data_IF_404056496159
#
_entry.id   IF_404056496159
#
_cell.length_a   1.000
_cell.length_b   1.000
_cell.length_c   1.000
_cell.angle_alpha   90.00
_cell.angle_beta   90.00
_cell.angle_gamma   90.00
#
_symmetry.space_group_name_H-M   'P 1'
#
loop_
_entity.id
_entity.type
_entity.pdbx_description
1 polymer ?
#
# COMPACT_ATOMS: atom_id res chain seq x y z
N UNK A 1 4.65 -44.24 9.06
CA UNK A 1 4.45 -44.03 8.02
C UNK A 1 4.81 -42.45 8.29
N UNK A 2 5.60 -41.93 7.24
CA UNK A 2 6.14 -40.94 7.72
C UNK A 2 5.33 -39.73 6.48
N UNK A 3 4.33 -38.81 6.43
CA UNK A 3 3.92 -37.99 5.51
C UNK A 3 5.51 -36.71 5.60
N UNK A 4 6.06 -37.37 4.19
CA UNK A 4 6.85 -36.33 3.42
C UNK A 4 5.99 -35.06 3.12
N UNK A 5 5.97 -34.26 3.83
CA UNK A 5 5.97 -32.57 2.98
C UNK A 5 6.33 -32.31 2.01
N UNK A 6 5.65 -32.70 0.93
CA UNK A 6 6.26 -32.08 -0.49
C UNK A 6 5.97 -30.13 -0.46
N UNK A 7 6.91 -29.39 0.18
CA UNK A 7 7.31 -28.24 0.14
C UNK A 7 6.62 -27.61 -1.91
N UNK A 8 6.09 -27.04 -1.75
CA UNK A 8 5.59 -26.22 -3.13
C UNK A 8 6.88 -24.95 -3.80
N UNK A 9 7.89 -25.74 -4.49
CA UNK A 9 8.88 -24.80 -4.87
C UNK A 9 7.94 -23.60 -5.49
N UNK A 10 8.12 -22.25 -4.90
CA UNK A 10 7.42 -20.94 -5.70
C UNK A 10 8.35 -20.98 -6.72
N UNK A 11 8.08 -21.17 -8.32
CA UNK A 11 8.83 -20.73 -8.70
C UNK A 11 9.08 -19.44 -9.26
N UNK A 12 9.70 -18.30 -8.98
CA UNK A 12 10.11 -17.23 -9.61
C UNK A 12 10.96 -17.44 -10.78
N UNK A 13 10.62 -16.40 -11.57
CA UNK A 13 11.41 -16.29 -12.75
C UNK A 13 12.63 -15.59 -12.30
N UNK A 14 13.28 -15.90 -13.21
CA UNK A 14 15.10 -14.89 -13.13
C UNK A 14 14.65 -14.11 -13.19
N UNK A 15 15.24 -12.65 -12.61
CA UNK A 15 15.00 -11.47 -12.88
C UNK A 15 14.75 -10.45 -13.91
N UNK A 16 15.81 -11.03 -15.09
CA UNK A 16 15.70 -10.54 -16.23
C UNK A 16 14.74 -11.09 -17.29
N UNK A 17 14.21 -12.76 -17.02
CA UNK A 17 13.47 -12.75 -17.92
C UNK A 17 11.87 -11.96 -16.97
N UNK A 18 12.06 -11.68 -15.73
CA UNK A 18 10.67 -10.94 -14.90
C UNK A 18 10.94 -9.69 -15.58
N UNK A 19 11.90 -8.60 -15.59
CA UNK A 19 11.86 -7.37 -16.25
C UNK A 19 12.00 -7.24 -17.84
N UNK A 20 12.07 -8.57 -18.89
CA UNK A 20 11.61 -8.56 -20.28
C UNK A 20 10.01 -8.70 -20.34
N UNK A 21 9.24 -9.73 -19.46
CA UNK A 21 7.85 -9.77 -19.31
C UNK A 21 7.10 -8.76 -18.64
N UNK A 22 7.89 -7.55 -17.86
CA UNK A 22 6.97 -6.77 -17.29
C UNK A 22 6.68 -6.13 -18.49
N UNK A 23 5.04 -5.99 -18.34
CA UNK A 23 4.14 -4.78 -19.58
C UNK A 23 5.01 -3.31 -19.58
N UNK A 24 5.50 -2.82 -20.13
CA UNK A 24 5.78 -1.49 -20.36
C UNK A 24 4.34 -0.13 -20.19
N UNK A 25 3.64 -1.05 -20.53
CA UNK A 25 2.33 -0.13 -20.57
C UNK A 25 0.99 -1.16 -19.67
N UNK A 26 0.27 -0.54 -18.68
CA UNK A 26 -0.67 -1.22 -18.02
C UNK A 26 -1.71 -1.69 -19.07
N UNK A 27 -2.50 -2.94 -18.76
CA UNK A 27 -3.41 -3.67 -19.65
C UNK A 27 -4.38 -2.84 -19.36
N UNK A 28 -5.32 -2.56 -20.75
CA UNK A 28 -6.71 -2.40 -20.81
C UNK A 28 -7.56 -3.30 -20.26
N UNK A 29 -8.59 -2.50 -19.38
CA UNK A 29 -9.69 -2.98 -18.67
C UNK A 29 -10.29 -3.73 -19.83
N UNK A 30 -11.06 -5.38 -19.89
CA UNK A 30 -12.15 -5.76 -20.57
C UNK A 30 -13.31 -5.13 -20.30
N UNK A 31 -14.02 -4.86 -18.83
CA UNK A 31 -15.31 -3.97 -18.21
C UNK A 31 -15.01 -2.41 -18.80
N UNK A 32 -14.07 -2.14 -17.38
CA UNK A 32 -13.69 -0.59 -16.51
C UNK A 32 -12.73 -0.11 -17.95
N UNK A 33 -14.01 1.16 -18.05
CA UNK A 33 -13.47 2.15 -19.41
C UNK A 33 -13.06 3.49 -18.77
N UNK A 34 -13.24 3.76 -17.91
CA UNK A 34 -13.48 5.21 -17.19
C UNK A 34 -13.45 5.06 -15.64
N UNK A 35 -12.06 5.82 -14.86
CA UNK A 35 -12.42 5.78 -13.96
C UNK A 35 -12.42 6.75 -13.33
N UNK A 36 -12.89 7.53 -12.40
CA UNK A 36 -13.43 8.87 -12.09
C UNK A 36 -12.80 8.43 -10.23
N UNK A 37 -12.57 9.66 -9.62
CA UNK A 37 -11.98 10.04 -8.55
C UNK A 37 -12.83 11.12 -7.58
N UNK A 38 -13.99 10.48 -6.56
CA UNK A 38 -14.06 11.76 -5.85
C UNK A 38 -12.79 12.79 -5.06
N UNK A 39 -12.66 13.76 -5.35
CA UNK A 39 -11.73 14.74 -4.92
C UNK A 39 -12.66 15.45 -3.73
N UNK A 40 -12.93 15.00 -2.33
CA UNK A 40 -13.53 15.84 -1.66
C UNK A 40 -12.32 16.94 -1.02
N UNK A 41 -12.88 17.99 -1.07
CA UNK A 41 -13.03 19.29 -0.33
C UNK A 41 -14.44 19.69 0.08
N UNK A 42 -14.75 18.91 1.42
CA UNK A 42 -15.71 19.95 2.02
C UNK A 42 -16.12 18.90 3.23
N UNK A 43 -15.58 19.71 4.47
CA UNK A 43 -16.65 20.42 5.25
C UNK A 43 -18.13 19.25 5.67
N UNK A 44 -17.60 19.25 6.51
CA UNK A 44 -18.98 18.52 7.52
C UNK A 44 -19.95 17.24 7.17
N UNK A 45 -19.56 16.36 8.38
CA UNK A 45 -20.48 15.23 7.34
C UNK A 45 -21.97 15.36 8.07
N UNK A 46 -22.84 15.20 7.09
CA UNK A 46 -24.42 15.54 7.13
C UNK A 46 -24.52 14.10 7.62
N UNK A 47 -24.78 14.15 8.57
CA UNK A 47 -25.26 13.26 10.18
C UNK A 47 -24.55 11.87 9.78
N UNK A 48 -25.13 11.40 10.63
CA UNK A 48 -24.50 9.88 11.32
C UNK A 48 -23.92 8.49 10.04
N UNK A 49 -23.55 9.21 9.21
CA UNK A 49 -22.72 7.99 8.41
C UNK A 49 -21.31 7.56 8.22
N UNK A 50 -21.40 6.03 8.59
CA UNK A 50 -20.35 5.02 9.21
C UNK A 50 -19.25 5.61 8.02
N UNK A 51 -18.08 6.00 7.86
CA UNK A 51 -17.04 5.84 7.39
C UNK A 51 -15.71 6.87 7.46
N UNK A 52 -14.85 6.91 6.65
CA UNK A 52 -13.73 7.75 6.89
C UNK A 52 -13.47 8.27 6.11
N UNK A 53 -12.40 9.91 6.55
CA UNK A 53 -11.62 10.68 5.17
C UNK A 53 -11.15 9.69 4.51
N UNK A 54 -10.42 8.53 4.64
CA UNK A 54 -9.85 8.26 3.74
C UNK A 54 -10.77 6.96 2.33
N UNK A 55 -11.79 6.58 2.80
CA UNK A 55 -12.87 6.05 2.07
C UNK A 55 -14.09 6.31 1.60
N UNK A 56 -14.60 7.76 2.17
CA UNK A 56 -15.65 7.99 2.08
C UNK A 56 -16.13 7.95 3.10
N UNK A 57 -17.54 8.60 2.89
CA UNK A 57 -18.96 8.20 3.67
C UNK A 57 -20.15 7.14 3.19
N UNK A 58 -19.92 6.40 2.37
CA UNK A 58 -20.28 5.56 1.50
C UNK A 58 -21.62 4.90 2.50
N UNK A 59 -23.50 4.85 2.34
CA UNK A 59 -24.02 3.64 2.90
C UNK A 59 -23.87 2.46 2.46
N UNK A 60 -24.53 1.26 3.13
CA UNK A 60 -24.10 0.04 2.83
C UNK A 60 -24.41 -0.55 1.32
N UNK A 61 -25.97 0.01 0.83
CA UNK A 61 -25.78 0.32 -0.68
C UNK A 61 -25.16 0.32 -1.72
N UNK A 62 -24.59 1.57 -0.96
CA UNK A 62 -23.31 2.37 -1.78
C UNK A 62 -22.17 1.63 -2.11
N UNK A 63 -21.82 0.74 -1.00
CA UNK A 63 -20.62 -0.30 -0.74
C UNK A 63 -21.05 -1.87 -1.86
N UNK A 64 -21.93 -2.15 -1.59
CA UNK A 64 -22.83 -3.24 -1.69
C UNK A 64 -22.37 -3.11 -3.92
N UNK A 65 -23.41 -2.18 -4.06
CA UNK A 65 -22.76 -1.80 -5.38
C UNK A 65 -21.55 -1.25 -6.13
N UNK A 66 -20.40 -1.42 -5.00
CA UNK A 66 -19.28 -0.90 -5.66
C UNK A 66 -19.00 -1.99 -6.11
N UNK A 67 -19.31 -3.64 -5.75
CA UNK A 67 -18.79 -4.55 -5.97
C UNK A 67 -18.79 -5.11 -7.58
N UNK A 68 -19.84 -4.56 -8.37
CA UNK A 68 -19.82 -4.30 -9.67
C UNK A 68 -19.54 -3.73 -10.46
N UNK A 69 -18.33 -4.30 -10.98
CA UNK A 69 -18.00 -3.56 -12.16
C UNK A 69 -18.40 -3.27 -12.88
N UNK A 70 -18.28 -1.64 -13.26
CA UNK A 70 -19.07 -1.14 -14.62
C UNK A 70 -18.00 -0.55 -15.34
N UNK A 71 -18.36 0.18 -16.93
CA UNK A 71 -18.01 0.70 -18.01
C UNK A 71 -16.81 1.98 -17.35
N UNK A 72 -18.01 2.73 -16.31
CA UNK A 72 -17.22 3.54 -15.57
C UNK A 72 -17.71 3.50 -14.06
N UNK A 73 -16.64 4.31 -13.39
CA UNK A 73 -16.83 4.26 -12.07
C UNK A 73 -16.55 5.23 -11.73
N UNK A 74 -16.90 5.75 -10.36
CA UNK A 74 -16.18 7.01 -9.41
C UNK A 74 -15.57 6.06 -8.09
N UNK A 75 -14.69 6.19 -7.50
CA UNK A 75 -14.00 5.69 -6.44
C UNK A 75 -13.64 6.86 -5.68
N UNK A 76 -14.40 6.95 -4.04
CA UNK A 76 -13.49 7.65 -3.33
C UNK A 76 -11.98 7.55 -3.17
N UNK A 77 -11.06 8.75 -3.71
CA UNK A 77 -9.35 8.33 -3.48
C UNK A 77 -9.70 9.11 -1.58
N UNK A 78 -8.73 8.35 -1.10
CA UNK A 78 -8.44 8.55 -0.27
C UNK A 78 -7.24 9.38 0.32
N UNK A 79 -6.32 9.81 -0.81
CA UNK A 79 -5.11 10.34 -0.75
C UNK A 79 -5.51 12.11 -1.25
N UNK A 80 -6.67 12.44 -1.55
CA UNK A 80 -6.62 13.38 -2.44
C UNK A 80 -6.42 14.75 -2.12
N UNK A 81 -5.68 15.09 -0.93
CA UNK A 81 -4.93 16.14 -0.36
C UNK A 81 -3.54 16.23 -0.64
N UNK A 82 -3.18 17.27 -1.22
CA UNK A 82 -1.53 17.37 -1.30
C UNK A 82 -1.45 17.21 -2.91
N UNK A 83 0.05 17.83 -3.34
CA UNK A 83 0.14 17.58 -5.10
C UNK A 83 0.95 16.51 -4.91
N UNK A 84 1.83 15.93 -3.88
CA UNK A 84 2.43 15.16 -3.59
C UNK A 84 2.31 13.78 -2.27
N UNK A 85 2.31 12.34 -3.22
CA UNK A 85 1.94 11.60 -2.59
C UNK A 85 2.67 11.50 -1.36
N UNK A 86 2.17 11.35 -0.20
CA UNK A 86 2.80 11.04 1.45
C UNK A 86 3.29 12.60 2.07
N UNK A 87 2.89 13.88 1.55
CA UNK A 87 3.34 15.36 1.71
C UNK A 87 1.60 16.16 1.95
N UNK A 88 1.49 16.37 3.14
CA UNK A 88 -0.14 17.24 3.27
C UNK A 88 -1.50 16.31 2.58
N UNK A 89 -1.47 14.81 2.93
CA UNK A 89 -1.98 13.93 2.28
C UNK A 89 -3.22 13.69 3.38
N UNK A 90 -3.15 14.18 4.94
CA UNK A 90 -3.25 13.50 5.83
C UNK A 90 -2.55 12.07 5.88
N UNK A 91 -2.07 11.38 5.32
CA UNK A 91 -0.94 10.07 5.30
C UNK A 91 0.07 10.19 5.44
N UNK A 92 0.53 11.47 5.81
CA UNK A 92 1.81 12.31 5.85
C UNK A 92 3.15 11.40 5.90
N UNK A 93 4.20 11.25 5.47
CA UNK A 93 5.39 10.72 5.45
C UNK A 93 6.14 11.23 6.26
N UNK A 94 7.24 10.88 6.88
CA UNK A 94 8.38 11.58 7.77
C UNK A 94 9.05 12.12 6.44
N UNK A 95 9.03 13.44 6.51
CA UNK A 95 10.24 14.25 5.60
C UNK A 95 11.60 13.46 5.42
N UNK A 96 12.25 12.50 6.43
CA UNK A 96 13.50 12.13 5.89
C UNK A 96 13.09 10.92 4.96
N UNK A 97 11.74 9.70 5.81
CA UNK A 97 11.65 8.60 4.97
C UNK A 97 11.53 8.98 3.36
N UNK A 98 10.46 10.32 3.19
CA UNK A 98 10.24 10.98 1.58
C UNK A 98 11.20 10.81 1.00
N UNK A 99 12.43 11.77 1.76
CA UNK A 99 13.48 12.19 0.69
C UNK A 99 14.22 10.85 -0.09
N UNK A 100 14.19 9.70 0.83
CA UNK A 100 15.10 8.65 0.92
C UNK A 100 14.08 7.29 0.06
N UNK A 101 12.73 7.73 -0.40
CA UNK A 101 12.09 7.14 -0.80
C UNK A 101 12.41 7.51 -2.07
N UNK A 102 12.22 9.23 -3.04
CA UNK A 102 12.49 9.80 -3.37
C UNK A 102 13.91 9.22 -4.44
N UNK A 103 15.22 9.46 -3.87
CA UNK A 103 16.05 8.65 -4.03
C UNK A 103 16.11 7.01 -4.62
N UNK A 104 14.87 6.31 -4.74
CA UNK A 104 14.57 5.33 -5.24
C UNK A 104 14.35 4.86 -6.72
N UNK A 105 15.27 4.30 -7.79
CA UNK A 105 14.96 4.67 -8.79
C UNK A 105 14.48 3.59 -9.92
N UNK A 106 14.61 2.40 -9.26
CA UNK A 106 14.02 1.38 -9.74
C UNK A 106 12.85 0.58 -9.19
N UNK A 107 12.80 -0.27 -8.43
CA UNK A 107 11.90 -1.34 -7.85
C UNK A 107 12.01 -1.06 -6.60
N UNK A 108 10.43 -0.42 -6.44
CA UNK A 108 9.98 -0.23 -4.78
C UNK A 108 9.24 -1.63 -4.95
N UNK A 109 9.28 -2.57 -3.15
CA UNK A 109 8.69 -3.29 -2.85
C UNK A 109 7.99 -2.91 -1.41
N UNK A 110 7.07 -2.43 -1.12
CA UNK A 110 6.34 -1.61 0.13
C UNK A 110 5.26 -3.05 0.43
N UNK A 111 5.69 -2.86 2.00
CA UNK A 111 4.73 -3.73 2.62
C UNK A 111 4.09 -2.65 3.90
N UNK A 112 2.88 -2.86 4.67
CA UNK A 112 2.70 -1.88 5.77
C UNK A 112 1.96 -3.09 7.14
N UNK A 113 1.79 -2.50 7.85
CA UNK A 113 1.56 -3.52 9.34
C UNK A 113 0.68 -2.36 10.07
N UNK A 114 -0.99 -2.23 10.22
CA UNK A 114 -1.32 -1.39 11.16
C UNK A 114 -1.86 -2.84 11.93
N UNK A 115 -1.96 -1.44 13.57
CA UNK A 115 -2.56 -1.86 14.75
C UNK A 115 -1.94 -2.71 15.07
N UNK A 116 -0.81 -3.60 14.64
CA UNK A 116 0.04 -4.39 15.73
C UNK A 116 -0.28 -6.12 15.30
N UNK A 117 -1.34 -6.19 14.37
CA UNK A 117 -1.90 -7.34 14.57
C UNK A 117 -1.43 -8.42 13.80
N UNK A 118 -0.60 -7.35 12.80
CA UNK A 118 0.06 -8.64 12.19
C UNK A 118 1.89 -8.86 12.63
N UNK A 119 2.29 -10.12 12.12
CA UNK A 119 3.99 -10.67 12.92
C UNK A 119 4.64 -9.57 11.31
N UNK A 120 5.37 -9.05 11.51
CA UNK A 120 6.60 -8.28 10.64
C UNK A 120 7.25 -9.58 9.78
N UNK A 121 7.37 -9.58 8.81
CA UNK A 121 8.20 -10.66 8.02
C UNK A 121 9.17 -10.14 7.39
N UNK A 122 10.50 -10.60 7.49
CA UNK A 122 11.78 -10.26 6.71
C UNK A 122 11.66 -10.80 5.48
N UNK A 123 12.30 -10.31 4.26
CA UNK A 123 12.45 -10.69 2.98
C UNK A 123 13.99 -11.70 3.11
N UNK A 124 14.09 -12.99 3.05
CA UNK A 124 15.12 -13.69 2.98
C UNK A 124 15.75 -14.06 1.67
N UNK A 125 16.52 -14.57 2.01
CA UNK A 125 17.39 -14.93 0.37
C UNK A 125 17.91 -13.59 -0.69
N UNK A 126 17.49 -12.44 -0.42
CA UNK A 126 17.47 -11.58 -0.86
C UNK A 126 18.92 -11.34 -1.91
N UNK A 127 19.37 -11.87 -3.39
CA UNK A 127 20.25 -11.38 -4.32
C UNK A 127 20.99 -10.23 -3.88
N UNK A 128 22.12 -10.25 -4.21
CA UNK A 128 23.28 -9.07 -4.41
C UNK A 128 22.93 -8.50 -5.68
N UNK A 129 22.48 -8.53 -6.53
CA UNK A 129 21.65 -7.56 -7.17
C UNK A 129 20.53 -6.73 -6.90
N UNK A 130 19.50 -7.53 -6.21
CA UNK A 130 18.16 -7.02 -5.65
C UNK A 130 18.35 -5.99 -4.31
N UNK A 131 19.44 -6.49 -3.54
CA UNK A 131 19.89 -5.65 -2.81
C UNK A 131 20.73 -4.14 -3.20
N UNK A 132 21.17 -4.18 -4.76
CA UNK A 132 21.51 -3.17 -4.68
C UNK A 132 20.19 -2.61 -5.77
N UNK A 133 19.46 -2.80 -5.97
CA UNK A 133 18.28 -2.37 -7.26
C UNK A 133 17.11 -2.30 -6.74
N UNK A 134 16.57 -3.10 -5.56
CA UNK A 134 15.42 -2.62 -4.95
C UNK A 134 15.29 -1.92 -3.85
N UNK A 135 14.48 -1.21 -3.61
CA UNK A 135 14.34 -0.09 -1.93
C UNK A 135 13.01 -1.14 -1.50
N UNK A 136 13.56 -1.39 -0.39
CA UNK A 136 12.39 -2.17 0.78
C UNK A 136 11.74 -1.12 1.83
N UNK A 137 10.22 -1.05 1.76
CA UNK A 137 9.96 0.16 2.40
C UNK A 137 8.83 -0.57 3.41
N UNK A 138 8.92 -0.88 4.61
CA UNK A 138 7.81 -0.89 5.76
C UNK A 138 7.06 0.32 6.11
N UNK A 139 5.84 0.24 5.86
CA UNK A 139 5.25 1.42 6.73
C UNK A 139 4.60 0.95 7.99
N UNK A 140 4.84 1.83 8.75
CA UNK A 140 4.03 1.54 10.11
C UNK A 140 3.57 2.56 10.76
N UNK A 141 2.52 2.46 11.38
CA UNK A 141 1.35 3.54 12.25
C UNK A 141 2.81 4.00 13.17
N UNK A 142 2.48 5.25 14.07
CA UNK A 142 3.15 5.43 15.04
C UNK A 142 3.48 4.94 16.22
N UNK A 143 2.17 4.02 16.19
CA UNK A 143 2.89 3.40 17.85
C UNK A 143 3.04 2.19 17.86
N UNK A 144 3.13 1.69 16.62
CA UNK A 144 4.34 0.14 16.08
C UNK A 144 5.65 1.16 16.03
N UNK A 145 5.77 2.31 15.11
CA UNK A 145 7.07 2.56 15.46
C UNK A 145 8.18 2.60 16.00
N UNK A 146 7.54 3.02 17.52
CA UNK A 146 8.69 3.04 18.57
C UNK A 146 8.39 1.60 19.38
N UNK A 147 8.15 1.01 19.30
CA UNK A 147 8.26 -0.97 19.23
C UNK A 147 9.50 -1.06 18.28
N UNK A 148 8.79 -1.14 16.88
CA UNK A 148 9.14 -1.69 15.60
C UNK A 148 10.37 -1.59 15.19
N UNK A 149 10.96 -0.24 15.69
CA UNK A 149 12.76 0.49 15.31
C UNK A 149 13.47 -0.62 16.33
N UNK A 150 13.07 -1.01 17.51
CA UNK A 150 13.55 -1.52 18.81
C UNK A 150 13.99 -2.91 18.80
N UNK A 151 12.56 -3.33 18.06
CA UNK A 151 12.51 -4.74 18.14
C UNK A 151 12.91 -5.73 17.46
N UNK A 152 12.73 -4.63 15.98
CA UNK A 152 12.99 -5.39 14.90
C UNK A 152 14.75 -5.11 14.13
N UNK A 153 15.47 -5.09 14.50
CA UNK A 153 17.12 -5.37 13.42
C UNK A 153 16.69 -5.79 12.65
N UNK A 154 16.47 -5.27 11.71
CA UNK A 154 15.49 -5.04 10.54
C UNK A 154 17.36 -4.92 8.97
N UNK A 155 17.74 -5.59 8.49
CA UNK A 155 18.81 -5.51 7.43
C UNK A 155 18.57 -4.98 6.32
N UNK A 156 17.01 -5.16 6.26
CA UNK A 156 16.42 -5.45 4.63
C UNK A 156 15.26 -4.03 4.78
N UNK A 157 14.51 -4.37 5.71
CA UNK A 157 13.50 -2.97 6.04
C UNK A 157 14.03 -1.74 6.26
N UNK A 158 13.59 -0.89 5.34
CA UNK A 158 13.55 0.46 5.68
C UNK A 158 11.92 0.88 6.23
N UNK A 159 12.03 1.05 7.57
CA UNK A 159 10.94 1.91 8.22
C UNK A 159 10.19 3.36 7.85
N UNK A 160 9.03 3.35 7.46
CA UNK A 160 8.70 4.27 6.90
C UNK A 160 7.71 4.88 7.87
N UNK A 161 7.50 5.66 8.43
CA UNK A 161 6.43 6.02 9.62
C UNK A 161 5.24 6.79 8.98
N UNK A 162 4.14 7.02 9.25
CA UNK A 162 3.09 7.53 8.77
C UNK A 162 2.33 7.95 9.56
N UNK A 163 1.49 9.41 9.73
CA UNK A 163 0.45 9.85 10.97
C UNK A 163 -1.15 8.95 10.74
N UNK A 164 -1.31 8.75 11.95
CA UNK A 164 -2.55 7.50 12.04
C UNK A 164 -3.47 8.42 11.96
N UNK A 165 -3.62 9.77 11.90
CA UNK A 165 -5.25 10.79 12.33
C UNK A 165 -6.31 10.40 11.81
N UNK A 166 -6.53 9.54 10.95
CA UNK A 166 -7.59 8.66 10.20
C UNK A 166 -7.80 7.47 9.81
N UNK A 167 -7.13 6.46 10.21
CA UNK A 167 -7.65 4.83 10.25
C UNK A 167 -7.73 4.36 11.75
N UNK A 168 -9.08 4.37 12.35
CA UNK A 168 -9.34 4.16 13.44
C UNK A 168 -10.05 2.91 12.63
N UNK A 169 -11.17 3.25 11.79
CA UNK A 169 -12.14 2.09 10.86
C UNK A 169 -12.04 1.69 9.64
N UNK A 170 -10.64 1.64 9.06
CA UNK A 170 -10.90 1.48 7.48
C UNK A 170 -9.23 1.18 7.21
N UNK A 171 -8.74 -0.60 7.28
CA UNK A 171 -7.60 -0.92 6.62
C UNK A 171 -8.32 -2.25 5.89
N UNK A 172 -7.72 -2.39 4.41
CA UNK A 172 -6.75 -2.47 3.77
C UNK A 172 -6.93 -2.08 1.97
N UNK A 173 -6.74 -0.80 1.68
CA UNK A 173 -6.20 -0.38 0.47
C UNK A 173 -5.45 0.70 -0.24
N UNK A 174 -4.49 0.66 1.05
CA UNK A 174 -2.64 1.70 0.59
C UNK A 174 -1.72 1.68 -0.04
N UNK A 175 -1.71 -0.16 -0.83
CA UNK A 175 -0.47 -0.74 -1.93
C UNK A 175 -0.77 -0.65 -3.14
N UNK A 176 -1.73 -0.89 -3.48
CA UNK A 176 -1.83 -1.15 -5.20
C UNK A 176 -1.46 -0.15 -5.96
N UNK A 177 -1.11 0.97 -5.23
CA UNK A 177 -0.59 1.94 -6.64
C UNK A 177 0.90 2.31 -6.14
N UNK A 178 1.64 1.62 -5.96
CA UNK A 178 3.15 1.95 -6.20
C UNK A 178 3.56 1.32 -6.97
#
# INVERSE_FOLDING_TARGET
MHSLSISCPVCYLPVEQALALRPAKPSLSPVLQSLNYVLEEILIPKESKSGSLFGGFPSLEERDKSYDIKDSMTVHCGFVRGKVPGINTGFDIDEADHSEMQLCQSTVVASAIFGNYDVMQQPENISKFSKDTVCFFMFLDELIELVGRKQFNCKCWRFCSYTTAYLTDSIPTLFYYL
#
